data_IF_811585452575
#
_entry.id   IF_811585452575
#
_cell.length_a   1.000
_cell.length_b   1.000
_cell.length_c   1.000
_cell.angle_alpha   90.00
_cell.angle_beta   90.00
_cell.angle_gamma   90.00
#
_symmetry.space_group_name_H-M   'P 1'
#
loop_
_entity.id
_entity.type
_entity.pdbx_description
1 polymer ?
#
# COMPACT_ATOMS: atom_id res chain seq x y z
N UNK A 1 -0.51 -20.75 9.17
CA UNK A 1 -0.97 -20.54 8.54
C UNK A 1 -1.13 -19.92 9.82
N UNK A 2 -1.34 -19.64 9.39
CA UNK A 2 -1.95 -18.98 9.46
C UNK A 2 -2.01 -18.14 10.07
N UNK A 3 -1.10 -18.45 9.93
CA UNK A 3 -1.15 -17.51 9.72
C UNK A 3 -2.15 -16.61 10.11
N UNK A 4 -2.88 -16.94 10.22
CA UNK A 4 -4.50 -16.24 10.23
C UNK A 4 -3.90 -14.69 11.12
N UNK A 5 -3.58 -14.36 11.36
CA UNK A 5 -3.47 -13.51 12.46
C UNK A 5 -2.68 -12.03 11.33
N UNK A 6 -1.69 -12.47 10.47
CA UNK A 6 -1.56 -11.70 9.72
C UNK A 6 -2.53 -11.30 8.03
N UNK A 7 -3.60 -12.25 8.22
CA UNK A 7 -4.65 -11.85 7.12
C UNK A 7 -5.57 -10.85 7.91
N UNK A 8 -5.00 -9.70 7.72
CA UNK A 8 -5.89 -8.37 7.67
C UNK A 8 -5.73 -7.99 6.01
N UNK A 9 -7.03 -7.88 6.15
CA UNK A 9 -7.56 -7.12 4.83
C UNK A 9 -6.89 -5.75 4.26
N UNK A 10 -6.43 -5.81 3.50
CA UNK A 10 -5.39 -4.32 3.05
C UNK A 10 -6.30 -3.36 3.52
N UNK A 11 -5.89 -2.21 3.87
CA UNK A 11 -7.02 -1.17 4.07
C UNK A 11 -5.80 -0.37 3.43
N UNK A 12 -6.61 0.42 2.03
CA UNK A 12 -6.25 1.39 1.19
C UNK A 12 -6.90 2.84 1.54
N UNK A 13 -5.90 3.90 1.99
CA UNK A 13 -6.56 4.88 2.38
C UNK A 13 -6.04 6.37 1.28
N UNK A 14 -6.71 7.38 1.06
CA UNK A 14 -6.30 8.30 0.07
C UNK A 14 -6.43 9.23 1.13
N UNK A 15 -5.16 10.05 1.25
CA UNK A 15 -5.52 11.50 1.87
C UNK A 15 -5.34 12.58 0.48
N UNK A 16 -5.78 12.83 0.46
CA UNK A 16 -6.44 14.24 -0.78
C UNK A 16 -5.30 15.43 -0.74
N UNK A 17 -5.56 15.77 0.98
CA UNK A 17 -4.95 17.04 0.89
C UNK A 17 -3.10 16.68 0.68
N UNK A 18 -2.67 15.94 1.08
CA UNK A 18 -1.47 15.18 1.33
C UNK A 18 -1.02 14.63 0.06
N UNK A 19 -2.06 13.92 -0.67
CA UNK A 19 -1.61 13.71 -2.10
C UNK A 19 -0.64 12.27 -2.10
N UNK A 20 -1.49 11.50 -0.79
CA UNK A 20 -0.78 10.27 -0.06
C UNK A 20 -1.88 8.93 0.09
N UNK A 21 -1.17 8.14 -0.81
CA UNK A 21 -1.95 6.98 -1.01
C UNK A 21 -1.23 5.74 -0.08
N UNK A 22 -2.11 5.32 1.19
CA UNK A 22 -1.40 4.52 1.73
C UNK A 22 -2.14 2.75 1.86
N UNK A 23 -1.53 2.31 2.19
CA UNK A 23 -1.77 0.66 1.91
C UNK A 23 -1.60 -0.04 2.92
N UNK A 24 -2.25 -0.22 4.34
CA UNK A 24 -1.89 -1.16 5.11
C UNK A 24 -2.14 -2.87 4.98
N UNK A 25 -0.82 -3.22 4.97
CA UNK A 25 -1.43 -4.67 4.89
C UNK A 25 -0.84 -5.92 5.98
N UNK A 26 -0.57 -4.86 7.66
CA UNK A 26 -0.64 -5.61 8.42
C UNK A 26 -0.80 -4.44 9.55
N UNK A 27 -1.34 -5.79 10.97
CA UNK A 27 -0.87 -4.61 12.24
C UNK A 27 0.06 -4.55 13.17
N UNK A 28 1.22 -5.32 12.28
CA UNK A 28 2.77 -5.38 13.20
C UNK A 28 3.16 -3.83 12.50
N UNK A 29 4.27 -4.01 14.01
CA UNK A 29 5.20 -2.66 13.98
C UNK A 29 5.76 -2.82 12.83
N UNK A 30 6.03 -1.27 12.55
CA UNK A 30 7.16 -1.33 11.43
C UNK A 30 8.01 -0.62 12.50
N UNK A 31 9.06 -1.25 11.96
CA UNK A 31 10.52 -1.06 12.47
C UNK A 31 11.72 -0.02 11.49
N UNK A 32 11.38 -0.85 10.39
CA UNK A 32 12.28 -0.41 9.43
C UNK A 32 11.54 0.78 8.02
N UNK A 33 12.43 0.85 7.51
CA UNK A 33 11.84 2.03 6.37
C UNK A 33 12.60 1.79 5.02
N UNK A 34 11.87 1.33 3.86
CA UNK A 34 12.87 1.91 2.79
C UNK A 34 12.18 2.67 2.41
N UNK A 35 12.77 3.99 1.75
CA UNK A 35 12.08 5.10 0.79
C UNK A 35 12.71 5.21 -0.34
N UNK A 36 11.73 5.06 -1.70
CA UNK A 36 12.67 5.12 -3.41
C UNK A 36 11.38 5.80 -3.71
N UNK A 37 12.15 6.89 -4.68
CA UNK A 37 11.22 8.00 -5.05
C UNK A 37 10.04 8.62 -4.10
N UNK A 38 9.07 8.56 -4.65
CA UNK A 38 7.56 8.76 -3.87
C UNK A 38 7.03 7.52 -3.36
N UNK A 39 7.91 6.04 -2.85
CA UNK A 39 7.10 5.38 -2.78
C UNK A 39 8.32 4.87 -1.03
N UNK A 40 7.59 4.68 -0.56
CA UNK A 40 7.71 4.34 1.31
C UNK A 40 6.86 3.07 1.64
N UNK A 41 8.25 2.30 1.81
CA UNK A 41 7.83 0.51 2.33
C UNK A 41 7.75 0.53 3.35
N UNK A 42 7.00 0.26 4.64
CA UNK A 42 7.33 0.18 5.78
C UNK A 42 7.25 -1.71 6.41
N UNK A 43 8.54 -1.81 7.02
CA UNK A 43 8.74 -3.45 7.49
C UNK A 43 8.89 -4.04 8.67
N UNK A 44 8.50 -4.96 9.07
CA UNK A 44 8.48 -5.09 10.39
C UNK A 44 9.25 -6.23 11.23
N UNK A 45 9.94 -6.50 12.44
CA UNK A 45 10.89 -7.16 12.65
C UNK A 45 11.53 -7.99 11.36
N UNK A 46 10.42 -8.68 11.07
CA UNK A 46 11.09 -9.86 10.24
C UNK A 46 11.21 -9.62 9.32
N UNK A 47 11.41 -8.53 8.59
CA UNK A 47 11.56 -8.26 7.30
C UNK A 47 10.51 -7.84 6.25
N UNK A 48 9.06 -8.19 6.85
CA UNK A 48 7.58 -8.35 5.93
C UNK A 48 7.17 -6.92 6.04
N UNK A 49 6.69 -6.84 4.77
CA UNK A 49 5.78 -5.69 4.73
C UNK A 49 4.86 -5.41 5.71
N UNK A 50 4.65 -3.80 6.11
CA UNK A 50 3.48 -3.77 6.79
C UNK A 50 2.80 -2.85 6.20
N UNK A 51 3.06 -1.73 5.46
CA UNK A 51 2.30 -0.16 4.73
C UNK A 51 3.58 0.12 4.11
N UNK A 52 2.21 0.51 3.07
CA UNK A 52 3.27 0.93 1.54
C UNK A 52 2.84 2.55 1.47
N UNK A 53 3.36 3.48 1.33
CA UNK A 53 2.78 4.58 1.43
C UNK A 53 3.27 5.43 -0.31
N UNK A 54 2.52 6.18 -1.03
CA UNK A 54 2.72 6.38 -2.24
C UNK A 54 2.42 7.96 -2.13
N UNK A 55 3.56 8.86 -2.38
CA UNK A 55 3.38 9.87 -2.01
C UNK A 55 2.91 10.68 -3.74
N UNK A 56 2.93 11.96 -3.34
CA UNK A 56 2.97 13.23 -4.66
C UNK A 56 2.23 12.18 -5.80
N UNK A 57 0.66 11.03 -5.13
CA UNK A 57 0.14 10.47 -6.48
C UNK A 57 -0.07 10.97 -8.13
N UNK A 58 -0.20 10.80 -8.54
CA UNK A 58 -0.92 11.51 -9.67
C UNK A 58 -2.69 10.90 -10.20
N UNK A 59 -3.22 11.15 -10.04
CA UNK A 59 -4.62 11.08 -10.28
C UNK A 59 -4.90 10.57 -11.51
N UNK A 60 -4.17 11.18 -12.62
CA UNK A 60 -4.48 11.17 -13.97
C UNK A 60 -3.48 9.82 -14.60
N UNK A 61 -2.90 9.81 -14.16
CA UNK A 61 -2.00 8.54 -14.56
C UNK A 61 -2.21 7.31 -13.87
N UNK A 62 -2.50 7.42 -12.74
CA UNK A 62 -3.67 6.33 -12.00
C UNK A 62 -4.52 5.98 -12.82
N UNK A 63 -5.57 6.79 -13.29
CA UNK A 63 -6.60 6.67 -14.11
C UNK A 63 -6.30 6.06 -15.60
N UNK A 64 -5.32 6.53 -15.69
CA UNK A 64 -4.75 5.29 -17.43
C UNK A 64 -4.34 4.11 -17.04
N UNK A 65 -3.47 3.86 -15.80
CA UNK A 65 -2.96 2.79 -15.10
C UNK A 65 -4.31 1.84 -15.15
N UNK A 66 -5.08 2.41 -14.57
CA UNK A 66 -6.64 1.67 -14.55
C UNK A 66 -7.09 1.32 -16.00
N UNK A 67 -7.37 1.54 -16.85
CA UNK A 67 -7.74 1.44 -18.38
C UNK A 67 -6.57 0.19 -18.79
N UNK A 68 -5.18 -0.17 -18.09
CA UNK A 68 -4.44 -1.43 -18.58
C UNK A 68 -4.35 -2.31 -17.84
N UNK A 69 -5.19 -2.19 -16.67
CA UNK A 69 -5.34 -3.52 -15.79
C UNK A 69 -6.84 -3.54 -15.30
N UNK A 70 -7.41 -4.67 -15.65
CA UNK A 70 -9.06 -5.30 -15.58
C UNK A 70 -9.13 -4.58 -13.92
N UNK A 71 -10.44 -4.08 -14.54
CA UNK A 71 -10.95 -3.17 -12.95
C UNK A 71 -10.97 -4.32 -12.12
N UNK A 72 -11.58 -5.74 -12.40
CA UNK A 72 -11.95 -6.48 -11.08
C UNK A 72 -10.58 -6.96 -10.61
N UNK A 73 -9.11 -6.57 -11.09
CA UNK A 73 -7.93 -7.02 -10.51
C UNK A 73 -7.97 -5.80 -9.58
N UNK A 74 -8.06 -4.71 -9.53
CA UNK A 74 -8.09 -3.77 -8.59
C UNK A 74 -8.84 -3.88 -7.43
N UNK A 75 -10.12 -4.78 -7.70
CA UNK A 75 -10.82 -4.55 -6.30
C UNK A 75 -10.85 -5.69 -5.62
N UNK A 76 -9.91 -6.75 -6.17
CA UNK A 76 -9.10 -7.80 -5.29
C UNK A 76 -8.65 -7.42 -3.72
N UNK A 77 -7.65 -5.87 -4.52
CA UNK A 77 -7.12 -5.84 -3.44
C UNK A 77 -7.69 -5.15 -1.48
#
# INVERSE_FOLDING_TARGET
MNDSKSNMKPKIKYDKESNILSIRLSEKKSVDSDIKDNIVIDYDEKGEIVNIEIMKINLNEFAKAKKLIPLRELVKI
#
